data_IF_284628399593
#
_entry.id   IF_284628399593
#
_cell.length_a   1.000
_cell.length_b   1.000
_cell.length_c   1.000
_cell.angle_alpha   90.00
_cell.angle_beta   90.00
_cell.angle_gamma   90.00
#
_symmetry.space_group_name_H-M   'P 1'
#
loop_
_entity.id
_entity.type
_entity.pdbx_description
1 polymer ?
#
# COMPACT_ATOMS: atom_id res chain seq x y z
N UNK A 1 -39.28 16.00 7.17
CA UNK A 1 -38.46 14.67 7.34
C UNK A 1 -38.34 14.05 9.00
N UNK A 2 -38.64 15.41 9.77
CA UNK A 2 -38.46 15.24 11.69
C UNK A 2 -39.56 14.05 11.79
N UNK A 3 -41.12 14.16 11.73
CA UNK A 3 -42.11 13.56 11.60
C UNK A 3 -42.10 12.22 11.53
N UNK A 4 -41.10 11.46 10.83
CA UNK A 4 -40.83 10.09 10.15
C UNK A 4 -39.57 9.36 11.05
N UNK A 5 -38.38 10.05 11.37
CA UNK A 5 -37.63 9.62 12.16
C UNK A 5 -37.96 9.47 13.65
N UNK A 6 -39.05 10.72 14.15
CA UNK A 6 -39.20 10.31 15.74
C UNK A 6 -40.44 8.75 15.95
N UNK A 7 -41.39 8.79 14.80
CA UNK A 7 -41.79 7.48 14.56
C UNK A 7 -41.28 6.30 14.73
N UNK A 8 -39.85 6.63 13.33
CA UNK A 8 -38.85 5.19 13.53
C UNK A 8 -38.09 4.82 15.20
N UNK A 9 -38.08 6.00 15.75
CA UNK A 9 -37.30 6.00 16.77
C UNK A 9 -35.65 5.86 16.23
N UNK A 10 -35.77 6.56 15.10
CA UNK A 10 -33.96 6.95 14.60
C UNK A 10 -33.42 7.65 15.01
N UNK A 11 -32.30 7.42 16.02
CA UNK A 11 -31.71 8.54 16.62
C UNK A 11 -30.84 9.04 15.68
N UNK A 12 -30.69 10.57 15.20
CA UNK A 12 -29.49 10.81 14.80
C UNK A 12 -28.12 10.81 15.41
N UNK A 13 -27.16 10.38 14.86
CA UNK A 13 -25.95 10.03 14.80
C UNK A 13 -25.34 11.58 14.77
N UNK A 14 -24.82 11.76 15.89
CA UNK A 14 -23.78 12.84 15.84
C UNK A 14 -23.17 12.96 14.58
N UNK A 15 -22.95 13.81 13.75
CA UNK A 15 -21.80 13.62 12.47
C UNK A 15 -20.45 13.97 12.56
N UNK A 16 -20.03 13.02 12.84
CA UNK A 16 -18.39 13.47 13.42
C UNK A 16 -17.84 14.45 12.49
N UNK A 17 -17.40 15.57 12.81
CA UNK A 17 -17.21 16.65 12.19
C UNK A 17 -15.45 16.18 10.96
N UNK A 18 -15.76 15.96 10.00
CA UNK A 18 -14.60 15.66 9.20
C UNK A 18 -14.12 17.50 8.96
N UNK A 19 -12.71 17.34 9.35
CA UNK A 19 -12.20 18.71 9.12
C UNK A 19 -11.18 18.81 7.56
N UNK A 20 -10.88 17.50 7.44
CA UNK A 20 -9.73 17.48 6.25
C UNK A 20 -10.11 15.72 5.02
N UNK A 21 -10.05 15.82 4.24
CA UNK A 21 -10.02 14.20 4.02
C UNK A 21 -8.95 14.04 2.72
N UNK A 22 -8.77 13.21 2.31
CA UNK A 22 -7.46 12.47 1.53
C UNK A 22 -8.18 11.64 0.38
N UNK A 23 -7.89 11.30 -0.95
CA UNK A 23 -8.31 10.47 -1.49
C UNK A 23 -7.42 9.71 -2.63
N UNK A 24 -6.37 8.78 -1.88
CA UNK A 24 -5.42 8.57 -2.18
C UNK A 24 -5.67 7.16 -3.56
N UNK A 25 -5.58 7.53 -4.96
CA UNK A 25 -5.75 6.14 -6.00
C UNK A 25 -4.19 5.70 -6.11
N UNK A 26 -4.13 4.56 -5.79
CA UNK A 26 -2.92 3.57 -6.05
C UNK A 26 -2.75 2.25 -7.08
N UNK A 27 -1.76 1.69 -8.16
CA UNK A 27 -2.24 0.80 -8.25
C UNK A 27 -3.35 -0.18 -8.67
N UNK A 28 -4.46 0.86 -8.98
CA UNK A 28 -5.89 0.40 -9.26
C UNK A 28 -6.51 0.25 -7.97
N UNK A 29 -5.94 0.63 -6.97
CA UNK A 29 -6.50 0.79 -5.76
C UNK A 29 -7.37 2.26 -4.82
N UNK A 30 -8.13 2.49 -4.56
CA UNK A 30 -8.59 3.81 -4.00
C UNK A 30 -8.55 3.64 -2.12
N UNK A 31 -7.88 4.44 -1.33
CA UNK A 31 -8.02 4.61 -0.26
C UNK A 31 -8.20 6.38 0.49
N UNK A 32 -9.85 6.01 1.40
CA UNK A 32 -9.68 7.62 2.24
C UNK A 32 -9.37 7.96 3.23
N UNK A 33 -8.93 8.74 3.00
CA UNK A 33 -8.40 8.97 4.99
C UNK A 33 -9.63 10.29 5.32
N UNK A 34 -10.28 10.16 6.16
CA UNK A 34 -10.82 10.94 6.99
C UNK A 34 -9.99 11.49 8.11
N UNK A 35 -9.71 13.03 8.52
CA UNK A 35 -9.03 13.23 9.80
C UNK A 35 -10.13 14.09 10.83
N UNK A 36 -10.24 13.79 11.52
CA UNK A 36 -11.23 14.39 12.65
C UNK A 36 -10.60 15.05 13.77
N UNK A 37 -11.49 15.57 14.61
CA UNK A 37 -10.90 15.79 15.81
C UNK A 37 -10.03 15.49 16.70
N UNK A 38 -10.93 14.05 16.72
CA UNK A 38 -9.76 12.94 17.62
C UNK A 38 -8.93 12.44 16.89
N UNK A 39 -8.35 12.95 15.78
CA UNK A 39 -7.52 12.14 14.94
C UNK A 39 -6.14 12.48 15.64
N UNK A 40 -5.76 13.59 16.18
CA UNK A 40 -4.76 14.40 16.34
C UNK A 40 -4.37 13.64 17.99
N UNK A 41 -5.26 13.62 18.44
CA UNK A 41 -5.52 12.81 19.87
C UNK A 41 -5.05 11.00 20.19
N UNK A 42 -4.93 11.12 18.86
CA UNK A 42 -4.82 9.22 19.00
C UNK A 42 -3.27 9.15 18.55
N UNK A 43 -2.88 10.15 18.14
CA UNK A 43 -1.51 10.17 17.61
C UNK A 43 -0.59 9.46 18.42
N UNK A 44 -0.26 9.76 19.83
CA UNK A 44 0.84 9.79 20.85
C UNK A 44 0.25 7.88 21.10
N UNK A 45 -0.37 7.25 20.98
CA UNK A 45 -0.71 6.11 21.24
C UNK A 45 -0.42 5.42 20.15
N UNK A 46 -0.90 5.61 19.01
CA UNK A 46 -0.59 4.97 17.68
C UNK A 46 1.28 4.85 17.81
N UNK A 47 1.99 5.66 18.09
CA UNK A 47 3.63 5.86 18.15
C UNK A 47 3.78 4.91 19.27
N UNK A 48 3.24 4.97 20.30
CA UNK A 48 3.47 4.23 21.10
C UNK A 48 3.06 2.37 21.18
N UNK A 49 2.15 2.36 20.11
CA UNK A 49 1.92 0.94 19.61
C UNK A 49 2.92 0.53 18.74
N UNK A 50 3.71 1.71 18.07
CA UNK A 50 4.38 1.41 16.77
C UNK A 50 5.97 1.23 17.51
N UNK A 51 6.08 1.85 18.29
CA UNK A 51 7.26 1.88 19.24
C UNK A 51 7.65 0.53 19.98
N UNK A 52 6.37 0.01 20.30
CA UNK A 52 5.81 -1.39 21.40
C UNK A 52 6.33 -2.55 20.23
N UNK A 53 5.62 -2.54 18.89
CA UNK A 53 6.00 -3.79 18.44
C UNK A 53 7.44 -3.52 17.57
N UNK A 54 7.99 -2.90 17.53
CA UNK A 54 9.09 -2.73 16.93
C UNK A 54 10.35 -3.30 18.15
N UNK A 55 9.86 -2.81 19.76
CA UNK A 55 10.96 -3.57 20.58
C UNK A 55 11.14 -5.06 19.90
N UNK A 56 10.38 -5.70 20.50
CA UNK A 56 10.86 -7.90 19.86
C UNK A 56 10.98 -7.64 18.23
N UNK A 57 11.21 -6.77 17.61
CA UNK A 57 11.23 -6.62 15.76
C UNK A 57 9.84 -7.21 15.44
N UNK A 58 9.95 -6.27 14.30
CA UNK A 58 8.41 -6.76 13.34
C UNK A 58 8.66 -7.17 11.99
N UNK A 59 7.93 -8.33 11.81
CA UNK A 59 8.37 -8.58 10.42
C UNK A 59 6.97 -7.82 9.38
N UNK A 60 7.09 -7.57 8.50
CA UNK A 60 6.10 -7.20 7.41
C UNK A 60 6.33 -7.26 6.28
N UNK A 61 5.25 -7.43 5.51
CA UNK A 61 5.09 -8.15 3.98
C UNK A 61 4.03 -7.69 2.99
N UNK A 62 3.92 -6.74 2.28
CA UNK A 62 3.19 -5.92 1.74
C UNK A 62 3.21 -6.14 0.36
N UNK A 63 2.27 -7.36 -0.35
CA UNK A 63 2.47 -7.49 -2.12
C UNK A 63 1.17 -6.85 -2.16
N UNK A 64 1.00 -6.58 -3.73
CA UNK A 64 0.56 -5.56 -4.40
C UNK A 64 0.86 -5.74 -5.99
N UNK A 65 -0.33 -6.70 -6.52
CA UNK A 65 -0.63 -7.26 -8.43
C UNK A 65 -1.72 -6.74 -8.65
N UNK A 66 -1.81 -5.92 -9.20
CA UNK A 66 -2.62 -4.87 -10.35
C UNK A 66 -2.42 -4.63 -12.14
N UNK A 67 -3.44 -5.06 -12.90
CA UNK A 67 -3.54 -4.74 -14.21
C UNK A 67 -3.57 -3.08 -13.97
N UNK A 68 -2.53 -2.68 -14.14
CA UNK A 68 -2.17 -1.16 -14.46
C UNK A 68 -3.39 -0.59 -15.61
N UNK A 69 -2.87 -1.39 -16.76
CA UNK A 69 -3.66 -1.07 -17.99
C UNK A 69 -4.27 -2.19 -19.14
N UNK A 70 -5.50 -2.34 -19.39
CA UNK A 70 -5.47 -3.31 -20.20
C UNK A 70 -6.94 -2.46 -21.28
N UNK A 71 -6.17 -2.91 -22.20
CA UNK A 71 -6.73 -2.79 -23.71
C UNK A 71 -7.34 -3.87 -24.41
N UNK A 72 -8.30 -4.21 -25.07
CA UNK A 72 -8.82 -5.40 -25.85
C UNK A 72 -9.78 -4.09 -26.75
N UNK A 73 -9.32 -4.50 -27.97
CA UNK A 73 -10.43 -4.25 -29.57
C UNK A 73 -9.58 -5.62 -30.17
N UNK A 74 -11.55 -5.33 -31.15
CA UNK A 74 -11.76 -6.43 -31.66
C UNK A 74 -12.50 -6.02 -32.27
N UNK A 75 -12.16 -6.33 -34.09
CA UNK A 75 -12.81 -6.38 -35.30
C UNK A 75 -13.62 -6.60 -36.42
N UNK A 76 -14.43 -7.19 -36.97
CA UNK A 76 -14.37 -8.11 -38.23
C UNK A 76 -13.31 -7.77 -39.49
N UNK A 77 -12.17 -8.44 -39.68
CA UNK A 77 -11.51 -8.28 -40.84
C UNK A 77 -12.39 -8.23 -42.59
N UNK A 78 -11.47 -7.52 -43.42
CA UNK A 78 -12.22 -8.26 -45.16
C UNK A 78 -12.64 -9.40 -44.90
N UNK A 79 -11.94 -10.45 -45.02
CA UNK A 79 -11.79 -12.04 -44.73
C UNK A 79 -13.27 -12.28 -44.15
N UNK A 80 -13.77 -11.56 -43.49
CA UNK A 80 -14.96 -12.05 -42.21
C UNK A 80 -14.56 -12.62 -40.86
N UNK A 81 -13.10 -12.38 -41.09
CA UNK A 81 -12.57 -13.35 -39.58
C UNK A 81 -12.51 -12.02 -38.39
N UNK A 82 -13.22 -12.74 -37.23
CA UNK A 82 -13.02 -11.78 -36.40
C UNK A 82 -11.44 -11.38 -35.33
N UNK A 83 -10.74 -10.08 -35.90
CA UNK A 83 -9.81 -10.40 -35.49
C UNK A 83 -9.99 -9.69 -33.75
N UNK A 84 -8.64 -9.51 -33.30
CA UNK A 84 -8.32 -9.64 -31.57
C UNK A 84 -7.26 -8.94 -31.50
N UNK A 85 -6.86 -7.63 -30.86
CA UNK A 85 -5.56 -7.42 -30.34
C UNK A 85 -5.86 -6.67 -29.06
N UNK A 86 -4.73 -7.47 -27.71
CA UNK A 86 -4.93 -7.39 -26.49
C UNK A 86 -4.08 -6.53 -26.03
N UNK A 87 -3.54 -5.89 -25.33
CA UNK A 87 -2.69 -4.86 -24.65
C UNK A 87 -2.90 -5.18 -23.11
N UNK A 88 -1.98 -5.67 -21.91
CA UNK A 88 -2.26 -5.59 -20.98
C UNK A 88 -0.94 -5.26 -20.11
N UNK A 89 -1.25 -4.69 -19.06
CA UNK A 89 0.05 -4.20 -18.26
C UNK A 89 -0.35 -4.50 -16.84
N UNK A 90 0.26 -5.87 -16.13
CA UNK A 90 0.11 -6.28 -15.20
C UNK A 90 1.31 -5.60 -14.72
N UNK A 91 1.43 -5.17 -12.91
CA UNK A 91 2.06 -4.50 -12.12
C UNK A 91 2.38 -5.03 -10.89
N UNK A 92 3.30 -5.37 -10.17
CA UNK A 92 3.47 -6.14 -8.92
C UNK A 92 4.40 -4.84 -8.06
N UNK A 93 3.98 -4.76 -7.33
CA UNK A 93 4.80 -4.09 -5.75
C UNK A 93 4.72 -4.92 -4.71
N UNK A 94 5.81 -4.96 -4.11
CA UNK A 94 6.07 -6.03 -3.12
C UNK A 94 7.27 -4.47 -2.15
N UNK A 95 7.01 -5.00 -1.04
CA UNK A 95 7.60 -4.00 0.07
C UNK A 95 7.42 -5.14 1.31
N UNK A 96 8.92 -6.21 2.04
CA UNK A 96 8.49 -6.69 2.86
C UNK A 96 9.92 -6.71 3.83
N UNK A 97 10.06 -6.86 4.99
CA UNK A 97 11.06 -6.70 5.82
C UNK A 97 11.14 -7.29 7.13
N UNK A 98 11.95 -6.66 7.78
CA UNK A 98 11.97 -6.49 9.67
C UNK A 98 12.09 -5.45 10.02
N UNK A 99 11.66 -4.92 11.19
CA UNK A 99 12.73 -3.68 11.68
C UNK A 99 12.51 -4.14 13.31
N UNK A 100 13.19 -3.94 13.52
CA UNK A 100 13.25 -3.59 15.18
C UNK A 100 14.08 -1.87 15.82
N UNK A 101 13.30 -1.53 16.48
CA UNK A 101 14.19 -0.75 17.46
C UNK A 101 13.98 -0.73 18.92
N UNK A 102 14.81 -0.24 19.54
CA UNK A 102 14.93 0.00 21.18
C UNK A 102 15.56 1.43 21.66
N UNK A 103 14.73 1.48 22.31
CA UNK A 103 15.46 3.16 23.48
C UNK A 103 15.34 2.65 24.53
N UNK A 104 15.93 3.50 25.21
CA UNK A 104 16.35 3.65 26.71
C UNK A 104 16.48 5.57 27.24
N UNK A 105 15.00 6.01 28.00
CA UNK A 105 13.95 4.73 28.18
C UNK A 105 13.00 4.37 27.08
N UNK A 106 12.57 3.37 27.48
CA UNK A 106 11.14 2.74 26.30
C UNK A 106 10.81 3.86 26.08
N UNK A 107 10.13 4.17 24.61
CA UNK A 107 9.79 4.86 24.11
C UNK A 107 7.97 4.72 24.04
N UNK A 108 7.67 3.34 24.44
CA UNK A 108 6.48 2.73 24.26
C UNK A 108 5.69 3.05 25.95
N UNK A 109 6.88 3.55 27.06
CA UNK A 109 6.39 3.81 28.45
C UNK A 109 5.64 5.25 29.04
N UNK A 110 5.21 5.32 30.10
CA UNK A 110 4.82 6.79 30.07
C UNK A 110 3.48 7.30 30.05
N UNK A 111 2.78 8.11 30.37
CA UNK A 111 1.26 8.78 30.04
C UNK A 111 0.89 8.34 29.31
N UNK A 112 -0.42 8.57 28.81
CA UNK A 112 -1.17 8.12 27.54
C UNK A 112 -0.82 9.29 26.22
N UNK A 113 -0.25 10.47 26.84
CA UNK A 113 -0.53 11.80 26.52
C UNK A 113 0.74 12.68 26.05
N UNK A 114 1.78 11.34 26.80
CA UNK A 114 3.28 12.25 26.48
C UNK A 114 4.33 11.14 25.83
N UNK A 115 4.95 11.36 25.17
CA UNK A 115 6.14 10.87 24.08
C UNK A 115 7.95 11.19 25.03
N UNK A 116 7.99 10.22 25.50
CA UNK A 116 8.92 10.26 26.71
C UNK A 116 10.21 10.79 25.64
N UNK A 117 11.54 11.72 26.42
CA UNK A 117 12.77 11.64 25.24
C UNK A 117 13.28 10.09 25.41
N UNK A 118 14.09 9.37 24.49
CA UNK A 118 14.96 8.44 24.62
C UNK A 118 16.11 9.47 24.71
N UNK A 119 17.28 8.70 25.98
CA UNK A 119 18.77 8.90 25.99
C UNK A 119 19.54 8.33 24.53
N UNK A 120 18.61 6.66 24.54
CA UNK A 120 19.88 6.14 23.42
C UNK A 120 18.63 5.43 22.26
N UNK A 121 19.16 5.06 21.46
CA UNK A 121 18.25 4.42 20.01
C UNK A 121 19.24 3.10 19.68
N UNK A 122 18.67 2.12 19.59
CA UNK A 122 19.34 1.18 18.87
C UNK A 122 18.12 1.00 17.56
N UNK A 123 18.26 0.52 16.53
CA UNK A 123 17.17 0.34 15.55
C UNK A 123 18.20 -0.25 14.23
N UNK A 124 17.80 -1.34 13.88
CA UNK A 124 18.37 -1.97 12.30
C UNK A 124 16.68 -2.31 11.85
N UNK A 125 17.22 -2.53 10.73
CA UNK A 125 16.18 -2.86 9.47
C UNK A 125 16.46 -3.55 8.26
N UNK A 126 15.94 -4.52 7.79
CA UNK A 126 16.04 -5.13 6.52
C UNK A 126 14.87 -5.30 5.92
N UNK A 127 14.93 -4.28 4.64
CA UNK A 127 13.64 -3.76 3.84
C UNK A 127 14.37 -4.80 2.53
N UNK A 128 13.54 -5.29 1.76
CA UNK A 128 13.52 -5.57 -0.10
C UNK A 128 12.29 -4.76 -0.07
N UNK A 129 12.43 -4.28 -1.13
CA UNK A 129 11.41 -3.52 -2.14
C UNK A 129 11.81 -3.92 -4.14
N UNK A 130 10.62 -4.73 -4.14
CA UNK A 130 10.46 -4.71 -5.64
C UNK A 130 9.34 -4.22 -6.33
N UNK A 131 9.44 -3.91 -7.51
CA UNK A 131 8.65 -3.41 -8.60
C UNK A 131 8.77 -3.65 -9.58
N UNK A 132 7.80 -4.66 -10.31
CA UNK A 132 8.03 -5.84 -11.54
C UNK A 132 6.57 -5.10 -12.58
N UNK A 133 6.87 -4.72 -13.64
CA UNK A 133 6.14 -4.94 -14.59
C UNK A 133 5.97 -5.68 -15.82
N UNK A 134 5.11 -6.54 -16.67
CA UNK A 134 4.89 -6.83 -17.68
C UNK A 134 4.14 -5.78 -18.48
N UNK A 135 4.48 -5.62 -19.78
CA UNK A 135 3.78 -5.50 -20.97
C UNK A 135 3.90 -6.76 -21.87
N UNK A 136 2.07 -6.57 -21.98
CA UNK A 136 1.75 -8.36 -22.57
C UNK A 136 1.00 -7.58 -23.98
N UNK A 137 1.16 -7.75 -25.07
CA UNK A 137 0.69 -7.53 -26.11
C UNK A 137 0.54 -8.98 -27.08
N UNK A 138 -1.16 -8.96 -27.89
CA UNK A 138 -1.36 -10.30 -28.62
C UNK A 138 -1.97 -10.00 -29.72
N UNK A 139 -1.96 -10.09 -30.62
CA UNK A 139 -3.19 -10.24 -31.89
C UNK A 139 -2.87 -11.43 -32.91
N UNK A 140 -4.58 -11.49 -33.36
CA UNK A 140 -4.65 -12.69 -33.56
C UNK A 140 -6.11 -12.33 -34.60
N UNK A 141 -6.71 -13.66 -34.94
CA UNK A 141 -7.69 -14.29 -35.46
C UNK A 141 -8.23 -15.28 -34.64
N UNK A 142 -9.71 -15.26 -35.03
CA UNK A 142 -10.75 -16.72 -34.43
C UNK A 142 -10.92 -16.97 -35.72
N UNK A 143 -10.92 -18.50 -36.40
CA UNK A 143 -11.39 -19.60 -37.52
C UNK A 143 -12.61 -19.93 -37.12
N UNK A 144 -13.71 -19.75 -37.35
CA UNK A 144 -15.19 -20.40 -37.06
C UNK A 144 -15.13 -21.79 -37.25
N UNK A 145 -14.89 -21.38 -38.53
CA UNK A 145 -14.89 -22.84 -39.34
C UNK A 145 -14.51 -24.29 -38.86
N UNK A 146 -12.97 -23.97 -38.55
CA UNK A 146 -11.96 -24.88 -37.79
C UNK A 146 -11.73 -25.05 -36.52
N UNK A 147 -12.47 -23.95 -35.65
CA UNK A 147 -12.46 -23.49 -34.41
C UNK A 147 -10.78 -23.27 -34.17
N UNK A 148 -10.23 -22.56 -34.55
CA UNK A 148 -8.98 -22.16 -34.62
C UNK A 148 -8.56 -21.19 -33.66
N UNK A 149 -7.81 -20.64 -32.85
CA UNK A 149 -7.14 -19.14 -33.07
C UNK A 149 -5.63 -18.84 -33.36
N UNK A 150 -5.51 -18.23 -33.98
CA UNK A 150 -3.93 -18.22 -34.74
C UNK A 150 -3.53 -16.93 -34.09
N UNK A 151 -2.81 -16.54 -33.43
CA UNK A 151 -2.04 -15.40 -32.03
C UNK A 151 -0.94 -15.17 -32.53
N UNK A 152 -0.31 -14.04 -32.29
CA UNK A 152 1.36 -13.50 -32.27
C UNK A 152 0.97 -12.78 -30.87
N UNK A 153 2.07 -12.81 -29.85
CA UNK A 153 2.33 -11.94 -29.39
C UNK A 153 3.93 -11.71 -29.06
N UNK A 154 3.93 -10.53 -28.09
CA UNK A 154 4.81 -9.95 -27.35
C UNK A 154 5.34 -9.56 -26.12
N UNK A 155 6.05 -9.73 -25.28
CA UNK A 155 6.15 -9.44 -23.65
C UNK A 155 7.43 -8.70 -23.56
N UNK A 156 6.84 -7.64 -22.57
CA UNK A 156 8.47 -6.88 -22.27
C UNK A 156 8.29 -6.28 -20.75
N UNK A 157 9.18 -7.21 -19.99
CA UNK A 157 9.36 -7.25 -18.54
C UNK A 157 10.39 -6.36 -17.88
N UNK A 158 10.05 -5.77 -16.85
CA UNK A 158 11.05 -4.68 -16.14
C UNK A 158 10.46 -5.10 -15.09
N UNK A 159 11.85 -5.49 -14.01
CA UNK A 159 11.64 -5.51 -12.82
C UNK A 159 12.67 -4.73 -11.78
N UNK A 160 12.97 -4.45 -11.06
CA UNK A 160 13.43 -3.70 -9.90
C UNK A 160 13.34 -4.34 -8.57
N UNK A 161 14.55 -4.36 -7.95
CA UNK A 161 14.94 -5.30 -6.67
C UNK A 161 15.67 -4.66 -5.84
N UNK A 162 15.60 -3.62 -4.86
CA UNK A 162 16.37 -3.40 -4.28
C UNK A 162 16.42 -3.70 -2.26
N UNK A 163 17.52 -4.70 -2.16
CA UNK A 163 17.60 -4.35 -1.08
C UNK A 163 18.57 -4.01 -0.04
N UNK A 164 17.42 -3.33 1.34
CA UNK A 164 18.47 -2.54 2.04
C UNK A 164 18.11 -2.75 3.44
N UNK A 165 19.83 -2.68 4.17
CA UNK A 165 20.09 -3.29 5.24
C UNK A 165 20.84 -1.89 6.06
N UNK A 166 20.30 -1.51 7.27
CA UNK A 166 20.20 -0.28 7.59
C UNK A 166 20.64 -0.62 9.26
N UNK A 167 22.04 0.03 10.40
CA UNK A 167 21.66 -0.17 11.46
C UNK A 167 21.83 1.30 12.08
N UNK A 168 21.38 1.46 13.09
CA UNK A 168 21.54 2.74 13.88
C UNK A 168 21.12 2.58 15.08
N UNK A 169 22.56 3.17 15.42
CA UNK A 169 22.90 3.50 16.99
C UNK A 169 23.06 4.89 16.84
N UNK A 170 22.22 5.59 17.78
CA UNK A 170 22.01 6.82 18.62
C UNK A 170 22.30 6.74 19.65
N UNK A 171 23.34 7.83 20.40
CA UNK A 171 23.43 8.00 22.05
C UNK A 171 23.04 9.37 21.90
N UNK A 172 22.17 10.13 22.62
CA UNK A 172 21.76 11.46 22.75
C UNK A 172 22.63 11.85 23.83
N UNK A 173 23.38 11.19 24.97
CA UNK A 173 23.92 11.73 25.61
C UNK A 173 25.01 12.22 25.78
N UNK A 174 26.01 11.15 24.69
CA UNK A 174 27.29 11.62 24.30
C UNK A 174 27.28 12.08 23.41
N UNK A 175 26.13 12.33 22.68
CA UNK A 175 26.49 13.18 21.13
C UNK A 175 27.02 12.31 20.27
N UNK A 176 26.42 10.82 20.50
CA UNK A 176 27.56 9.61 19.21
C UNK A 176 26.25 9.49 18.61
N UNK A 177 26.86 9.13 17.20
CA UNK A 177 25.70 8.36 16.13
C UNK A 177 26.81 7.83 15.55
N UNK A 178 26.40 6.16 15.06
CA UNK A 178 26.78 5.39 14.04
C UNK A 178 25.77 4.73 12.99
N UNK A 179 26.23 4.55 12.00
CA UNK A 179 25.24 4.17 11.46
C UNK A 179 25.72 2.45 10.10
#
# INVERSE_FOLDING_TARGET
>A
FDKINSMLNIEPSEQEQVEASLLVSFLGGKRYFAIDNHTVEQLPQLFKRAAASLRSGQSFNYTKISNTFSLTVAFPTASGLPFIFNLQKPTLLYVGGQAQAKSQPDLSSGSSHEIQRPQTINASVELQFVYSTRVQSSMGFVAPFNRQHYSAGVNKNVQVNIPIRAKLDLDAVNNKMAV
#
